data_IF_301689690610
#
_entry.id   IF_301689690610
#
_cell.length_a   1.000
_cell.length_b   1.000
_cell.length_c   1.000
_cell.angle_alpha   90.00
_cell.angle_beta   90.00
_cell.angle_gamma   90.00
#
_symmetry.space_group_name_H-M   'P 1'
#
loop_
_entity.id
_entity.type
_entity.pdbx_description
1 polymer ?
#
# COMPACT_ATOMS: atom_id res chain seq x y z
N UNK A 1 32.91 -23.83 3.07
CA UNK A 1 32.06 -24.14 2.30
C UNK A 1 30.40 -23.38 2.59
N UNK A 2 30.06 -22.82 1.84
CA UNK A 2 28.73 -22.10 1.39
C UNK A 2 27.48 -22.92 1.37
N UNK A 3 26.78 -22.84 1.92
CA UNK A 3 25.60 -23.86 2.08
C UNK A 3 24.89 -22.72 2.20
N UNK A 4 23.60 -22.90 1.10
CA UNK A 4 22.08 -22.22 0.85
C UNK A 4 21.38 -23.00 1.08
N UNK A 5 20.17 -23.50 1.53
CA UNK A 5 19.33 -23.75 2.37
C UNK A 5 18.50 -23.19 2.18
N UNK A 6 16.96 -23.56 1.06
CA UNK A 6 15.67 -23.08 0.85
C UNK A 6 14.51 -23.16 1.98
N UNK A 7 13.80 -22.68 2.23
CA UNK A 7 12.32 -22.38 3.28
C UNK A 7 11.46 -21.62 3.04
N UNK A 8 10.29 -21.80 3.03
CA UNK A 8 9.09 -20.83 3.55
C UNK A 8 9.20 -19.94 4.41
N UNK A 9 8.87 -18.56 4.15
CA UNK A 9 9.00 -17.92 5.16
C UNK A 9 7.42 -17.45 5.60
N UNK A 10 7.21 -17.69 6.60
CA UNK A 10 5.53 -17.11 7.15
C UNK A 10 5.49 -16.56 8.56
N UNK A 11 5.00 -15.47 8.97
CA UNK A 11 4.78 -14.91 10.37
C UNK A 11 6.01 -15.02 11.10
N UNK A 12 6.99 -14.44 11.13
CA UNK A 12 8.07 -14.30 11.58
C UNK A 12 9.27 -15.52 11.76
N UNK A 13 8.91 -16.59 11.37
CA UNK A 13 9.48 -17.98 11.53
C UNK A 13 9.41 -18.85 9.61
N UNK A 14 10.83 -19.39 9.63
CA UNK A 14 11.44 -20.09 8.69
C UNK A 14 11.57 -21.69 8.77
N UNK A 15 10.88 -22.00 7.56
CA UNK A 15 10.35 -23.37 7.96
C UNK A 15 11.67 -23.86 6.75
N UNK A 16 12.57 -24.86 7.07
CA UNK A 16 13.44 -24.94 5.71
C UNK A 16 12.92 -26.47 5.36
N UNK A 17 12.88 -26.94 4.28
CA UNK A 17 12.40 -27.84 3.64
C UNK A 17 13.47 -29.12 3.92
N UNK A 18 15.28 -29.24 4.09
CA UNK A 18 16.17 -30.15 4.00
C UNK A 18 16.54 -29.80 5.55
N UNK A 19 17.18 -30.82 6.20
CA UNK A 19 18.04 -30.45 7.24
C UNK A 19 19.30 -30.23 7.19
N UNK A 20 19.62 -29.06 7.86
CA UNK A 20 20.94 -28.45 7.16
C UNK A 20 22.20 -29.11 8.13
N UNK A 21 23.39 -29.20 7.12
CA UNK A 21 24.48 -30.10 7.95
C UNK A 21 25.51 -29.93 9.38
N UNK A 22 24.98 -28.93 9.59
CA UNK A 22 25.63 -27.62 10.57
C UNK A 22 24.75 -28.51 12.21
N UNK A 23 25.68 -29.24 13.04
CA UNK A 23 24.96 -29.82 14.48
C UNK A 23 25.13 -28.82 15.68
N UNK A 24 26.56 -27.81 15.02
CA UNK A 24 26.74 -27.04 16.66
C UNK A 24 26.09 -25.74 15.66
N UNK A 25 25.84 -24.64 16.78
CA UNK A 25 25.39 -23.52 16.38
C UNK A 25 26.48 -22.79 15.44
N UNK A 26 25.41 -22.19 14.95
CA UNK A 26 26.14 -21.61 13.60
C UNK A 26 25.15 -20.19 13.40
N UNK A 27 26.33 -19.17 12.57
CA UNK A 27 25.82 -17.75 12.20
C UNK A 27 25.20 -17.78 11.00
N UNK A 28 23.89 -17.57 10.93
CA UNK A 28 23.83 -17.78 9.23
C UNK A 28 23.33 -16.58 8.78
N UNK A 29 23.28 -16.24 7.18
CA UNK A 29 22.57 -15.29 6.56
C UNK A 29 21.35 -15.20 6.47
N UNK A 30 20.45 -15.00 6.34
CA UNK A 30 18.72 -15.63 5.52
C UNK A 30 18.71 -13.95 4.78
N UNK A 31 18.45 -14.91 3.44
CA UNK A 31 17.83 -13.82 2.19
C UNK A 31 16.53 -14.32 1.77
N UNK A 32 15.83 -13.82 1.96
CA UNK A 32 14.37 -13.69 1.27
C UNK A 32 14.04 -12.97 -0.33
N UNK A 33 13.51 -14.24 -1.16
CA UNK A 33 13.48 -14.01 -2.12
C UNK A 33 11.95 -13.33 -2.77
N UNK A 34 12.07 -12.00 -3.53
CA UNK A 34 10.80 -11.44 -3.67
C UNK A 34 10.41 -11.80 -5.07
N UNK A 35 9.35 -12.74 -4.62
CA UNK A 35 8.31 -13.19 -5.83
C UNK A 35 7.85 -12.15 -7.16
N UNK A 36 9.33 -11.92 -8.09
CA UNK A 36 9.00 -10.84 -9.26
C UNK A 36 7.57 -11.35 -9.68
N UNK A 37 6.64 -11.99 -9.41
CA UNK A 37 5.56 -11.60 -9.88
C UNK A 37 3.92 -11.33 -9.49
N UNK A 38 4.52 -11.40 -7.70
CA UNK A 38 4.17 -10.51 -6.51
C UNK A 38 4.17 -9.30 -6.55
N UNK A 39 3.87 -8.54 -7.82
CA UNK A 39 3.51 -6.92 -7.34
C UNK A 39 2.53 -6.39 -6.22
N UNK A 40 2.98 -5.83 -5.19
CA UNK A 40 1.83 -5.43 -4.06
C UNK A 40 0.66 -5.17 -5.00
N UNK A 41 -0.55 -5.96 -4.79
CA UNK A 41 -1.79 -5.46 -5.40
C UNK A 41 -1.68 -3.50 -5.10
N UNK A 42 -2.22 -3.03 -6.38
CA UNK A 42 -1.55 -1.65 -6.56
C UNK A 42 -3.27 -1.20 -5.96
N UNK A 43 -3.51 -0.73 -5.01
CA UNK A 43 -4.55 -1.07 -4.71
C UNK A 43 -5.16 1.00 -5.44
N UNK A 44 -5.60 0.42 -6.69
CA UNK A 44 -5.78 0.97 -7.80
C UNK A 44 -7.09 1.52 -7.11
N UNK A 45 -7.04 3.30 -6.95
CA UNK A 45 -8.18 3.94 -6.36
C UNK A 45 -9.46 4.01 -7.11
N UNK A 46 -10.55 2.79 -7.66
CA UNK A 46 -11.70 3.21 -7.95
C UNK A 46 -12.83 4.06 -7.91
N UNK A 47 -13.74 4.66 -8.96
CA UNK A 47 -14.47 5.16 -8.19
C UNK A 47 -15.79 5.22 -7.28
N UNK A 48 -15.73 3.70 -7.13
CA UNK A 48 -16.04 3.64 -5.93
C UNK A 48 -15.99 3.33 -4.08
N UNK A 49 -14.31 3.34 -4.17
CA UNK A 49 -13.41 4.10 -3.24
C UNK A 49 -13.89 5.37 -2.97
N UNK A 50 -14.99 6.32 -3.23
CA UNK A 50 -14.77 7.27 -3.00
C UNK A 50 -16.87 7.32 -2.77
N UNK A 51 -17.40 8.33 -1.36
CA UNK A 51 -18.54 8.28 -1.56
C UNK A 51 -18.85 9.53 -1.31
N UNK A 52 -19.88 10.47 -2.36
CA UNK A 52 -20.31 11.33 -2.69
C UNK A 52 -21.22 11.99 -2.12
N UNK A 53 -22.14 10.65 -1.81
CA UNK A 53 -23.86 10.66 -1.37
C UNK A 53 -23.98 11.70 -0.24
N UNK A 54 -23.30 11.97 0.96
CA UNK A 54 -23.17 12.57 2.10
C UNK A 54 -22.74 14.22 1.66
N UNK A 55 -21.97 14.55 1.10
CA UNK A 55 -21.22 15.95 0.63
C UNK A 55 -22.86 16.77 -0.32
N UNK A 56 -23.88 15.57 -1.16
CA UNK A 56 -24.38 16.18 -2.10
C UNK A 56 -25.49 16.12 -1.75
N UNK A 57 -25.99 15.17 -0.20
CA UNK A 57 -27.15 15.58 0.19
C UNK A 57 -27.71 16.79 1.14
N UNK A 58 -25.67 17.17 1.88
CA UNK A 58 -25.82 18.52 3.02
C UNK A 58 -25.70 19.53 1.68
N UNK A 59 -25.13 19.59 0.65
CA UNK A 59 -25.00 20.67 -0.26
C UNK A 59 -26.39 21.09 -0.84
N UNK A 60 -27.60 20.05 -0.87
CA UNK A 60 -28.58 19.77 -2.36
C UNK A 60 -29.29 21.42 -2.14
N UNK A 61 -29.28 22.25 -1.78
CA UNK A 61 -30.25 23.73 -1.68
C UNK A 61 -29.39 24.84 -1.08
N UNK A 62 -27.71 24.25 -1.60
CA UNK A 62 -26.44 25.51 -1.66
C UNK A 62 -26.59 25.67 -3.00
N UNK A 63 -27.38 27.21 -3.06
CA UNK A 63 -27.16 27.73 -4.52
C UNK A 63 -25.79 28.28 -4.97
N UNK A 64 -24.42 28.13 -4.33
CA UNK A 64 -23.29 29.07 -4.28
C UNK A 64 -22.42 27.99 -5.37
N UNK A 65 -21.02 28.71 -6.07
CA UNK A 65 -20.32 28.05 -6.69
C UNK A 65 -18.53 28.55 -6.09
N UNK A 66 -18.40 28.04 -5.75
CA UNK A 66 -16.87 28.07 -5.39
C UNK A 66 -16.09 29.40 -6.42
N UNK A 67 -16.27 28.72 -8.09
CA UNK A 67 -15.68 29.70 -8.75
C UNK A 67 -16.49 31.19 -8.78
N UNK A 68 -17.90 31.24 -8.24
CA UNK A 68 -18.17 32.89 -8.15
C UNK A 68 -17.65 33.90 -6.95
N UNK A 69 -17.27 33.15 -5.94
CA UNK A 69 -17.24 33.86 -5.09
C UNK A 69 -15.00 34.15 -5.09
N UNK A 70 -14.79 33.06 -5.81
CA UNK A 70 -13.00 33.83 -6.13
C UNK A 70 -13.17 34.70 -7.35
N UNK A 71 -14.46 34.73 -8.38
CA UNK A 71 -14.53 36.06 -9.56
C UNK A 71 -14.89 36.81 -8.61
N UNK A 72 -15.53 37.15 -7.46
CA UNK A 72 -15.94 38.58 -7.00
C UNK A 72 -15.08 38.78 -6.09
N UNK A 73 -13.67 37.96 -5.47
CA UNK A 73 -12.83 38.54 -4.75
C UNK A 73 -11.85 39.30 -5.92
N UNK A 74 -11.67 38.52 -6.99
CA UNK A 74 -10.54 38.91 -8.05
C UNK A 74 -11.32 40.42 -8.75
N UNK A 75 -12.73 40.34 -8.68
CA UNK A 75 -13.14 41.98 -9.29
C UNK A 75 -12.74 42.77 -8.09
N UNK A 76 -13.19 43.00 -7.02
CA UNK A 76 -13.15 43.81 -5.64
C UNK A 76 -11.63 44.25 -5.29
N UNK A 77 -10.35 43.27 -5.58
CA UNK A 77 -8.82 43.63 -5.73
C UNK A 77 -8.64 44.60 -6.59
N UNK A 78 -9.27 44.55 -7.52
CA UNK A 78 -8.56 45.57 -8.78
C UNK A 78 -9.01 47.09 -8.85
#
# INVERSE_FOLDING_TARGET
MLVAVEGIYQNGQVYLHDKVPFENETKVIVTFLEDPTKKPESKRLTMNNFSFRKPRDVLKDHKGSLSDEVIKKRRESL
#
